data_IF_837450438902
#
_entry.id   IF_837450438902
#
_cell.length_a   1.000
_cell.length_b   1.000
_cell.length_c   1.000
_cell.angle_alpha   90.00
_cell.angle_beta   90.00
_cell.angle_gamma   90.00
#
_symmetry.space_group_name_H-M   'P 1'
#
loop_
_entity.id
_entity.type
_entity.pdbx_description
1 polymer ?
#
# COMPACT_ATOMS: atom_id res chain seq x y z
N UNK A 1 10.66 -30.01 -7.38
CA UNK A 1 12.21 -29.75 -7.97
C UNK A 1 12.77 -28.37 -8.28
N UNK A 2 12.77 -27.43 -7.68
CA UNK A 2 12.69 -25.68 -7.76
C UNK A 2 14.37 -25.35 -7.99
N UNK A 3 14.39 -25.18 -9.44
CA UNK A 3 15.55 -24.61 -9.36
C UNK A 3 16.18 -22.86 -9.17
N UNK A 4 16.84 -23.09 -8.54
CA UNK A 4 17.71 -22.11 -7.40
C UNK A 4 18.49 -21.09 -8.19
N UNK A 5 18.20 -19.69 -9.42
CA UNK A 5 18.45 -19.00 -9.99
C UNK A 5 19.14 -17.50 -8.92
N UNK A 6 20.14 -17.55 -8.34
CA UNK A 6 20.34 -16.42 -7.97
C UNK A 6 21.37 -15.46 -8.69
N UNK A 7 21.12 -14.02 -8.88
CA UNK A 7 21.69 -12.56 -9.41
C UNK A 7 23.03 -12.33 -8.35
N UNK A 8 23.89 -13.25 -8.50
CA UNK A 8 25.28 -12.56 -8.08
C UNK A 8 26.15 -11.61 -9.03
N UNK A 9 26.33 -10.18 -8.83
CA UNK A 9 27.84 -9.99 -9.55
C UNK A 9 28.93 -9.93 -8.35
N UNK A 10 29.85 -10.94 -8.50
CA UNK A 10 30.87 -11.39 -8.21
C UNK A 10 32.43 -10.36 -7.89
N UNK A 11 32.53 -9.47 -7.47
CA UNK A 11 34.31 -9.42 -6.65
C UNK A 11 33.94 -9.37 -5.50
N UNK A 12 34.68 -10.67 -4.84
CA UNK A 12 35.37 -10.74 -3.76
C UNK A 12 34.93 -10.04 -2.41
N UNK A 13 33.63 -11.01 -1.60
CA UNK A 13 33.10 -10.39 -0.50
C UNK A 13 33.23 -11.92 0.33
N UNK A 14 34.06 -11.68 1.61
CA UNK A 14 34.06 -12.68 2.95
C UNK A 14 32.58 -12.80 3.37
N UNK A 15 32.55 -14.11 4.19
CA UNK A 15 31.56 -14.32 4.77
C UNK A 15 30.78 -13.67 6.00
N UNK A 16 30.46 -12.96 5.48
CA UNK A 16 29.06 -12.07 6.60
C UNK A 16 28.24 -11.28 5.51
N UNK A 17 27.76 -10.83 4.52
CA UNK A 17 26.85 -10.26 4.26
C UNK A 17 25.61 -10.92 3.11
N UNK A 18 24.71 -10.84 3.95
CA UNK A 18 23.51 -11.60 3.04
C UNK A 18 23.25 -10.59 1.93
N UNK A 19 23.85 -11.18 0.66
CA UNK A 19 23.20 -10.80 -0.33
C UNK A 19 22.12 -10.37 -0.13
N UNK A 20 21.27 -9.10 -0.26
CA UNK A 20 19.53 -9.01 -0.40
C UNK A 20 19.32 -9.32 -2.03
N UNK A 21 18.41 -10.21 -2.07
CA UNK A 21 17.97 -10.11 -3.69
C UNK A 21 16.24 -10.93 -3.79
N UNK A 22 16.21 -9.60 -4.64
CA UNK A 22 14.57 -10.27 -5.12
C UNK A 22 14.11 -11.91 -6.26
N UNK A 23 13.11 -12.41 -5.54
CA UNK A 23 13.02 -13.74 -5.73
C UNK A 23 11.71 -13.83 -7.02
N UNK A 24 11.68 -14.72 -7.80
CA UNK A 24 11.06 -14.56 -8.99
C UNK A 24 10.49 -16.15 -9.00
N UNK A 25 9.33 -16.50 -9.37
CA UNK A 25 9.06 -18.16 -9.10
C UNK A 25 9.42 -18.79 -10.47
N UNK A 26 9.70 -17.64 -11.36
CA UNK A 26 10.49 -18.50 -12.66
C UNK A 26 11.00 -17.57 -13.38
N UNK A 27 11.86 -18.04 -14.37
CA UNK A 27 12.79 -16.78 -15.56
C UNK A 27 11.53 -16.16 -16.19
N UNK A 28 10.56 -16.61 -16.94
CA UNK A 28 9.73 -15.56 -17.40
C UNK A 28 9.37 -14.50 -16.54
N UNK A 29 8.89 -14.91 -15.52
CA UNK A 29 8.63 -13.88 -14.56
C UNK A 29 9.70 -12.83 -14.00
N UNK A 30 10.89 -13.34 -14.06
CA UNK A 30 11.90 -12.43 -13.92
C UNK A 30 12.63 -11.10 -15.05
N UNK A 31 11.95 -12.37 -16.48
CA UNK A 31 12.52 -11.47 -17.33
C UNK A 31 11.23 -10.26 -17.90
N UNK A 32 9.91 -10.61 -17.26
CA UNK A 32 8.64 -9.53 -17.58
C UNK A 32 9.30 -8.44 -16.51
N UNK A 33 9.67 -8.78 -15.12
CA UNK A 33 9.84 -7.73 -14.86
C UNK A 33 10.99 -6.65 -14.78
N UNK A 34 12.23 -7.78 -15.53
CA UNK A 34 13.37 -6.44 -15.92
C UNK A 34 13.07 -5.81 -17.00
N UNK A 35 11.82 -6.34 -18.22
CA UNK A 35 11.56 -5.67 -19.25
C UNK A 35 10.02 -4.23 -18.81
N UNK A 36 9.87 -4.64 -17.63
CA UNK A 36 9.05 -3.70 -17.31
C UNK A 36 9.73 -2.58 -16.74
N UNK A 37 10.92 -2.99 -16.20
CA UNK A 37 11.70 -1.68 -14.74
C UNK A 37 12.68 -0.85 -15.96
N UNK A 38 12.63 0.54 -15.57
CA UNK A 38 13.19 1.65 -16.49
C UNK A 38 14.54 1.99 -15.21
N UNK A 39 15.44 1.53 -16.14
CA UNK A 39 17.32 1.86 -15.99
C UNK A 39 17.25 1.00 -14.91
N UNK A 40 16.65 0.08 -14.35
CA UNK A 40 16.91 -0.50 -13.09
C UNK A 40 16.37 -0.02 -11.74
N UNK A 41 15.49 1.06 -11.87
CA UNK A 41 14.91 2.25 -10.81
C UNK A 41 14.17 1.55 -9.96
N UNK A 42 12.94 0.40 -10.57
CA UNK A 42 11.94 -0.23 -9.30
C UNK A 42 12.66 -1.18 -8.17
N UNK A 43 13.92 -2.05 -9.21
CA UNK A 43 14.37 -3.18 -8.66
C UNK A 43 14.88 -2.17 -7.44
N UNK A 44 16.11 -1.43 -7.54
CA UNK A 44 17.22 -0.51 -6.79
C UNK A 44 16.22 0.04 -5.78
N UNK A 45 14.98 0.64 -5.59
CA UNK A 45 14.45 0.67 -4.92
C UNK A 45 13.60 0.15 -3.81
N UNK A 46 12.80 -0.83 -4.74
CA UNK A 46 12.56 -2.35 -3.98
C UNK A 46 13.90 -2.87 -2.72
N UNK A 47 15.24 -3.04 -2.95
CA UNK A 47 16.59 -3.53 -2.36
C UNK A 47 16.94 -2.60 -1.44
N UNK A 48 16.57 -1.19 -1.06
CA UNK A 48 16.78 0.01 -0.81
C UNK A 48 16.03 -0.16 0.41
N UNK A 49 14.66 -0.38 0.10
CA UNK A 49 13.62 -0.52 1.09
C UNK A 49 13.83 -1.88 2.44
N UNK A 50 14.53 -2.64 1.33
CA UNK A 50 14.64 -3.99 2.17
C UNK A 50 16.00 -4.02 3.28
N UNK A 51 17.41 -2.91 2.46
CA UNK A 51 18.22 -3.44 3.30
C UNK A 51 18.09 -2.40 4.44
N UNK A 52 17.36 -1.27 4.59
CA UNK A 52 16.85 -0.33 5.23
C UNK A 52 15.83 -1.19 6.64
N UNK A 53 14.68 -1.81 6.04
CA UNK A 53 13.96 -2.10 6.65
C UNK A 53 15.02 -3.13 7.71
N UNK A 54 15.83 -4.18 7.12
CA UNK A 54 16.65 -5.55 7.61
C UNK A 54 18.07 -4.57 8.67
N UNK A 55 18.38 -3.38 8.42
CA UNK A 55 19.01 -2.53 8.94
C UNK A 55 18.46 -1.86 10.45
N UNK A 56 16.90 -1.75 10.44
CA UNK A 56 16.30 -1.04 11.37
C UNK A 56 15.73 -2.40 12.33
N UNK A 57 15.35 -3.38 11.56
CA UNK A 57 15.12 -4.55 12.70
C UNK A 57 16.39 -5.30 13.60
N UNK A 58 17.47 -4.95 13.02
CA UNK A 58 19.27 -5.33 13.71
C UNK A 58 19.52 -4.47 14.56
N UNK A 59 19.20 -3.77 13.91
CA UNK A 59 19.69 -1.93 15.55
C UNK A 59 18.78 -2.22 16.83
N UNK A 60 17.63 -2.85 16.86
CA UNK A 60 16.80 -3.13 17.91
C UNK A 60 17.05 -4.46 18.77
N UNK A 61 17.71 -5.18 18.31
CA UNK A 61 18.28 -6.48 18.77
C UNK A 61 19.19 -7.19 20.10
N UNK A 62 19.78 -5.49 20.21
CA UNK A 62 21.27 -5.33 20.93
C UNK A 62 20.92 -4.91 22.16
N UNK A 63 20.25 -3.46 22.78
CA UNK A 63 19.70 -3.25 23.43
C UNK A 63 18.21 -2.56 23.86
N UNK A 64 17.34 -3.35 24.61
CA UNK A 64 16.00 -3.83 25.09
C UNK A 64 15.71 -2.74 25.48
N UNK A 65 16.50 -1.68 26.79
CA UNK A 65 16.26 -0.51 27.38
C UNK A 65 15.45 0.50 26.52
N UNK A 66 16.66 1.27 25.54
CA UNK A 66 16.52 1.94 24.10
C UNK A 66 15.59 1.74 23.58
N UNK A 67 15.38 0.37 22.90
CA UNK A 67 14.00 0.02 22.62
C UNK A 67 12.46 0.64 23.62
N UNK A 68 12.66 0.09 25.00
CA UNK A 68 11.43 0.28 25.57
C UNK A 68 10.81 1.82 25.79
N UNK A 69 12.20 2.81 25.74
CA UNK A 69 12.02 4.14 25.81
C UNK A 69 12.06 4.71 24.71
N UNK A 70 11.96 3.81 22.87
CA UNK A 70 11.76 4.29 21.83
C UNK A 70 10.04 4.22 21.78
N UNK A 71 9.98 3.12 22.09
CA UNK A 71 8.45 2.77 22.18
C UNK A 71 7.18 3.71 22.78
N UNK A 72 7.87 3.66 24.08
CA UNK A 72 7.11 4.38 25.06
C UNK A 72 6.94 6.36 24.48
N UNK A 73 8.11 6.50 24.01
CA UNK A 73 7.96 8.29 23.35
C UNK A 73 7.13 8.33 22.09
N UNK A 74 7.13 6.96 21.43
CA UNK A 74 6.12 6.79 20.21
C UNK A 74 4.78 6.68 20.87
N UNK A 75 4.52 6.21 21.45
CA UNK A 75 3.12 5.57 22.06
C UNK A 75 2.52 7.01 22.20
N UNK A 76 3.18 7.73 23.09
CA UNK A 76 3.27 9.45 23.86
C UNK A 76 2.98 9.94 22.77
N UNK A 77 3.94 10.25 21.63
CA UNK A 77 3.51 10.68 20.18
C UNK A 77 2.15 10.50 19.82
N UNK A 78 1.93 9.46 19.54
CA UNK A 78 0.60 9.11 18.90
C UNK A 78 -1.04 9.31 19.74
N UNK A 79 -0.28 9.43 21.06
CA UNK A 79 -1.62 9.68 22.16
C UNK A 79 -1.83 10.96 22.02
N UNK A 80 -0.57 12.03 21.71
CA UNK A 80 -0.80 13.08 21.70
C UNK A 80 -1.59 13.73 20.41
N UNK A 81 -1.05 13.41 19.37
CA UNK A 81 -1.67 13.26 18.24
C UNK A 81 -3.17 12.71 18.03
N UNK A 82 -3.26 12.13 18.77
CA UNK A 82 -4.97 11.56 18.85
C UNK A 82 -5.89 12.61 19.59
N UNK A 83 -5.45 13.23 20.91
CA UNK A 83 -5.99 13.64 21.58
C UNK A 83 -6.36 15.29 20.96
N UNK A 84 -5.03 16.11 20.08
CA UNK A 84 -4.96 17.37 19.03
C UNK A 84 -6.35 16.43 17.92
N UNK A 85 -6.09 15.42 17.57
CA UNK A 85 -7.55 15.12 16.18
C UNK A 85 -8.62 15.22 16.71
N UNK A 86 -8.87 14.27 17.89
CA UNK A 86 -9.98 14.72 18.74
C UNK A 86 -10.64 16.11 19.01
N UNK A 87 -9.90 17.02 19.32
CA UNK A 87 -10.29 18.34 19.42
C UNK A 87 -10.59 19.37 18.09
N UNK A 88 -10.06 18.42 16.97
CA UNK A 88 -9.63 19.44 16.40
C UNK A 88 -11.41 19.71 15.54
N UNK A 89 -11.59 21.09 15.34
CA UNK A 89 -13.00 21.60 14.97
C UNK A 89 -13.24 21.13 13.39
N UNK A 90 -12.12 21.23 12.36
CA UNK A 90 -11.79 20.60 11.30
C UNK A 90 -10.82 19.84 11.19
N UNK A 91 -11.10 18.47 10.95
CA UNK A 91 -10.49 16.89 11.16
C UNK A 91 -9.90 17.24 9.56
N UNK A 92 -10.16 17.51 8.62
CA UNK A 92 -9.50 17.56 7.18
C UNK A 92 -8.34 18.71 7.09
N UNK A 93 -8.78 19.71 7.34
CA UNK A 93 -7.66 20.78 7.79
C UNK A 93 -6.47 20.50 8.68
N UNK A 94 -6.80 19.77 10.17
CA UNK A 94 -5.91 19.38 10.36
C UNK A 94 -4.90 18.21 10.01
N UNK A 95 -5.71 17.53 9.66
CA UNK A 95 -5.03 16.34 8.85
C UNK A 95 -3.49 16.49 7.76
N UNK A 96 -4.13 17.98 6.94
CA UNK A 96 -3.89 18.49 5.99
C UNK A 96 -2.39 19.38 6.44
N UNK A 97 -2.79 19.81 7.67
CA UNK A 97 -1.60 20.40 8.34
C UNK A 97 -0.46 19.98 9.06
N UNK A 98 -0.82 18.72 9.32
CA UNK A 98 0.44 17.63 9.69
C UNK A 98 0.49 17.07 8.27
N UNK A 99 0.62 16.86 7.65
CA UNK A 99 0.63 16.36 6.19
C UNK A 99 2.04 17.26 5.81
N UNK A 100 1.93 18.61 6.13
CA UNK A 100 2.86 20.04 5.20
C UNK A 100 3.94 20.17 6.29
N UNK A 101 3.22 20.05 7.70
CA UNK A 101 4.24 19.93 8.97
C UNK A 101 5.21 18.95 8.84
N UNK A 102 5.02 17.60 8.67
CA UNK A 102 5.90 16.24 7.89
C UNK A 102 7.12 17.02 6.87
N UNK A 103 6.42 17.40 5.76
CA UNK A 103 7.22 18.30 4.39
C UNK A 103 8.38 19.31 5.48
N UNK A 104 7.96 19.93 6.08
CA UNK A 104 8.98 20.96 6.79
C UNK A 104 9.96 20.60 7.45
N UNK A 105 9.54 19.59 8.48
CA UNK A 105 10.31 19.10 9.37
C UNK A 105 11.33 18.51 8.72
N UNK A 106 10.98 17.36 7.38
CA UNK A 106 11.72 16.54 7.07
C UNK A 106 12.81 17.55 5.85
N UNK A 107 12.57 18.78 5.30
CA UNK A 107 13.08 19.61 4.83
C UNK A 107 14.46 20.12 6.02
N UNK A 108 13.92 21.05 6.71
CA UNK A 108 14.76 21.20 8.04
C UNK A 108 15.47 20.47 8.87
N UNK A 109 15.49 19.12 8.63
CA UNK A 109 16.26 18.36 8.83
C UNK A 109 17.59 17.71 8.00
N UNK A 110 17.20 17.66 6.94
CA UNK A 110 17.94 17.53 5.40
C UNK A 110 19.09 18.44 5.34
N UNK A 111 18.23 20.18 5.55
CA UNK A 111 18.68 21.32 5.76
C UNK A 111 19.90 21.37 6.67
N UNK A 112 20.44 20.80 7.39
CA UNK A 112 21.20 20.77 8.70
C UNK A 112 22.52 19.66 8.47
N UNK A 113 22.34 19.20 7.19
CA UNK A 113 23.46 18.13 6.73
C UNK A 113 24.34 18.90 5.79
N UNK A 114 25.37 18.56 5.67
CA UNK A 114 26.77 19.40 4.49
C UNK A 114 26.01 18.45 2.99
N UNK A 115 26.36 19.25 2.33
CA UNK A 115 26.30 18.52 0.70
C UNK A 115 26.38 16.47 0.34
N UNK A 116 27.91 16.58 0.88
CA UNK A 116 28.44 15.55 0.89
C UNK A 116 27.65 14.67 1.81
N UNK A 117 27.30 14.98 3.04
CA UNK A 117 26.32 14.07 3.94
C UNK A 117 25.40 13.66 3.08
N UNK A 118 24.67 14.18 2.56
CA UNK A 118 22.77 14.12 1.65
C UNK A 118 23.15 12.85 0.68
N UNK A 119 24.29 12.76 0.13
CA UNK A 119 24.58 12.02 -1.32
C UNK A 119 24.97 10.36 -1.06
N UNK A 120 24.59 10.36 0.34
CA UNK A 120 25.57 8.47 0.78
C UNK A 120 24.46 8.43 2.00
N UNK A 121 23.20 7.58 1.54
CA UNK A 121 22.19 7.28 2.02
C UNK A 121 22.81 6.51 3.63
N UNK A 122 23.96 5.70 4.03
CA UNK A 122 24.65 5.47 4.99
C UNK A 122 24.44 6.13 5.89
N UNK A 123 25.36 7.76 5.50
CA UNK A 123 25.40 8.87 6.99
C UNK A 123 23.90 9.53 6.69
N UNK A 124 22.34 8.71 6.30
CA UNK A 124 21.50 9.88 6.47
C UNK A 124 20.43 8.58 7.57
N UNK A 125 21.02 7.45 7.53
CA UNK A 125 20.77 5.89 8.10
C UNK A 125 19.88 6.35 9.67
N UNK A 126 20.30 7.31 10.24
CA UNK A 126 19.90 7.84 11.51
C UNK A 126 18.63 8.67 11.47
N UNK A 127 18.73 9.20 10.51
CA UNK A 127 17.44 10.13 10.14
C UNK A 127 15.98 9.26 9.82
N UNK A 128 16.68 7.72 9.21
CA UNK A 128 15.14 7.23 8.58
C UNK A 128 14.21 6.67 9.90
N UNK A 129 13.11 6.85 9.80
CA UNK A 129 12.07 6.01 11.00
C UNK A 129 12.56 4.63 10.81
N UNK A 130 12.68 3.95 12.14
CA UNK A 130 12.37 2.96 11.95
C UNK A 130 10.63 2.06 11.00
N UNK A 131 10.68 1.22 10.65
CA UNK A 131 9.44 0.75 10.17
C UNK A 131 8.62 -0.29 10.25
N UNK A 132 7.97 -1.16 10.81
CA UNK A 132 6.85 -2.04 10.99
C UNK A 132 6.73 -2.53 9.37
N UNK A 133 6.19 -4.21 9.92
CA UNK A 133 5.75 -5.13 8.69
C UNK A 133 4.77 -4.41 7.83
N UNK A 134 3.28 -3.67 8.35
CA UNK A 134 2.73 -3.28 7.82
C UNK A 134 3.17 -1.55 6.52
N UNK A 135 3.65 -1.20 7.49
CA UNK A 135 4.65 0.27 6.94
C UNK A 135 5.80 -0.51 5.55
N UNK A 136 6.18 -1.49 6.08
CA UNK A 136 7.13 -1.56 5.31
C UNK A 136 6.27 -2.17 3.36
N UNK A 137 5.74 -2.72 3.72
CA UNK A 137 4.60 -3.44 2.79
C UNK A 137 3.92 -2.21 1.92
N UNK A 138 3.43 -0.81 2.71
CA UNK A 138 2.94 0.23 2.36
C UNK A 138 3.64 0.97 1.43
N UNK A 139 4.92 1.04 2.26
CA UNK A 139 6.38 1.54 1.76
C UNK A 139 6.50 1.21 -0.01
N UNK A 140 6.09 -0.11 -0.17
CA UNK A 140 6.74 -0.95 -1.38
C UNK A 140 5.37 -0.57 -2.17
N UNK A 141 4.50 -0.87 -2.20
CA UNK A 141 2.96 0.01 -2.70
C UNK A 141 3.43 1.38 -2.93
N UNK A 142 3.82 2.33 -2.43
CA UNK A 142 3.76 3.71 -2.83
C UNK A 142 5.16 3.68 -3.73
N UNK A 143 5.94 2.86 -3.44
CA UNK A 143 7.36 2.69 -4.50
C UNK A 143 6.85 2.44 -5.73
N UNK A 144 6.04 1.72 -5.83
CA UNK A 144 5.31 0.65 -7.11
C UNK A 144 4.39 1.63 -8.04
N UNK A 145 3.77 2.85 -7.52
CA UNK A 145 2.92 3.29 -7.63
C UNK A 145 4.01 5.19 -8.27
N UNK A 146 4.60 5.13 -7.71
CA UNK A 146 6.10 6.42 -7.82
C UNK A 146 6.34 6.01 -8.96
N UNK A 147 7.11 4.83 -8.99
CA UNK A 147 7.58 4.20 -10.34
C UNK A 147 6.72 4.45 -11.43
N UNK A 148 5.42 3.98 -11.78
CA UNK A 148 4.11 3.95 -12.61
C UNK A 148 4.00 5.24 -12.81
N UNK A 149 4.42 6.13 -12.18
CA UNK A 149 4.02 7.76 -12.52
C UNK A 149 5.37 8.18 -13.25
N UNK A 150 6.09 8.08 -12.90
CA UNK A 150 7.68 7.93 -13.16
C UNK A 150 7.49 7.24 -14.89
N UNK A 151 7.35 6.03 -14.59
CA UNK A 151 7.39 5.59 -16.11
C UNK A 151 6.71 6.30 -17.06
N UNK A 152 5.04 6.88 -16.60
CA UNK A 152 3.75 7.17 -17.38
C UNK A 152 4.90 8.61 -18.07
N UNK A 153 5.46 9.27 -17.14
CA UNK A 153 6.14 11.04 -17.63
C UNK A 153 7.22 10.61 -18.55
N UNK A 154 7.91 9.67 -18.43
CA UNK A 154 9.18 9.61 -19.13
C UNK A 154 9.36 8.39 -20.19
N UNK A 155 8.33 7.58 -20.23
CA UNK A 155 8.07 7.08 -21.25
C UNK A 155 7.35 7.15 -22.62
N UNK A 156 5.93 8.25 -22.20
CA UNK A 156 4.86 8.06 -23.15
C UNK A 156 5.34 8.60 -24.73
N UNK A 157 6.54 9.68 -24.26
CA UNK A 157 7.13 10.49 -25.74
C UNK A 157 7.97 9.92 -26.30
N UNK A 158 8.39 8.55 -26.51
CA UNK A 158 8.74 7.62 -27.18
C UNK A 158 7.52 6.83 -28.39
N UNK A 159 7.88 8.06 -29.23
CA UNK A 159 6.60 7.72 -30.71
C UNK A 159 7.10 5.96 -31.20
N UNK A 160 7.88 5.42 -30.17
CA UNK A 160 8.47 4.02 -30.85
C UNK A 160 7.30 2.83 -30.28
N UNK A 161 7.15 3.29 -28.39
CA UNK A 161 6.95 2.45 -27.66
C UNK A 161 4.99 2.64 -27.62
N UNK A 162 4.76 2.32 -28.58
CA UNK A 162 3.28 2.68 -28.38
C UNK A 162 2.52 1.37 -28.87
N UNK A 163 2.97 0.40 -28.17
CA UNK A 163 2.77 -1.15 -27.24
C UNK A 163 1.49 -0.39 -26.48
N UNK A 164 0.57 -1.84 -26.69
CA UNK A 164 -0.84 -1.55 -25.81
C UNK A 164 -0.71 -1.93 -24.61
N UNK A 165 0.63 -2.36 -23.85
CA UNK A 165 1.14 -2.16 -22.60
C UNK A 165 1.09 -1.01 -21.79
N UNK A 166 1.97 -0.07 -22.69
CA UNK A 166 1.95 1.15 -22.00
C UNK A 166 0.54 2.29 -21.82
N UNK A 167 -0.05 2.16 -23.33
CA UNK A 167 -1.37 2.70 -23.23
C UNK A 167 -2.21 2.10 -22.16
N UNK A 168 -2.01 0.99 -21.53
CA UNK A 168 -2.89 0.52 -20.69
C UNK A 168 -2.83 0.94 -19.27
N UNK A 169 -1.56 0.43 -18.96
CA UNK A 169 -0.71 1.71 -17.69
C UNK A 169 -1.09 2.83 -17.33
N UNK A 170 -1.30 3.83 -18.38
CA UNK A 170 -1.72 4.98 -18.14
C UNK A 170 -3.36 5.13 -17.94
N UNK A 171 -4.05 4.29 -18.51
CA UNK A 171 -5.39 4.02 -17.79
C UNK A 171 -5.66 3.52 -16.91
N UNK A 172 -4.73 2.75 -16.63
CA UNK A 172 -4.95 2.45 -14.68
C UNK A 172 -4.65 3.57 -14.21
N UNK A 173 -3.64 4.39 -14.75
CA UNK A 173 -2.70 5.43 -13.85
C UNK A 173 -3.94 6.55 -13.59
N UNK A 174 -4.81 6.83 -14.83
CA UNK A 174 -6.16 7.61 -14.68
C UNK A 174 -6.97 7.20 -13.42
N UNK A 175 -7.45 5.79 -14.17
CA UNK A 175 -8.91 5.17 -13.19
C UNK A 175 -8.05 5.19 -11.81
N UNK A 176 -7.23 5.10 -11.22
CA UNK A 176 -6.51 5.73 -9.85
C UNK A 176 -6.55 6.78 -9.53
N UNK A 177 -6.70 7.85 -10.31
CA UNK A 177 -6.94 9.60 -10.06
C UNK A 177 -8.37 9.29 -9.56
N UNK A 178 -9.47 8.14 -10.16
CA UNK A 178 -11.04 8.60 -9.77
C UNK A 178 -11.17 7.76 -8.94
N UNK A 179 -10.50 7.06 -8.20
CA UNK A 179 -10.72 6.07 -7.06
C UNK A 179 -11.44 6.57 -5.64
N UNK A 180 -12.04 6.60 -5.12
CA UNK A 180 -12.70 6.99 -3.76
C UNK A 180 -11.05 6.94 -2.64
N UNK A 181 -11.26 8.21 -1.94
CA UNK A 181 -10.44 8.27 -0.77
C UNK A 181 -11.12 7.95 0.52
N UNK A 182 -10.74 7.06 1.64
CA UNK A 182 -11.41 7.31 2.96
C UNK A 182 -10.77 7.67 3.89
N UNK A 183 -9.69 8.15 3.39
CA UNK A 183 -8.34 8.76 4.39
C UNK A 183 -9.09 9.34 5.59
N UNK A 184 -9.59 9.93 5.61
CA UNK A 184 -9.77 11.21 6.32
C UNK A 184 -11.20 9.80 7.59
N UNK A 185 -11.74 9.00 7.51
CA UNK A 185 -12.78 8.25 8.00
C UNK A 185 -11.96 7.39 8.46
N UNK A 186 -10.66 6.97 8.21
CA UNK A 186 -9.54 5.44 8.51
C UNK A 186 -8.80 6.61 9.61
N UNK A 187 -8.44 7.44 8.95
CA UNK A 187 -7.57 8.44 10.16
C UNK A 187 -8.34 8.60 11.32
N UNK A 188 -9.69 8.96 11.36
CA UNK A 188 -10.50 9.29 12.18
C UNK A 188 -10.76 8.06 13.39
N UNK A 189 -11.26 6.99 13.16
CA UNK A 189 -11.20 5.71 13.09
C UNK A 189 -9.90 5.64 14.19
N UNK A 190 -8.79 5.46 13.54
CA UNK A 190 -7.66 4.72 14.14
C UNK A 190 -6.56 5.99 13.93
N UNK A 191 -6.86 6.89 15.16
CA UNK A 191 -5.94 7.90 15.05
C UNK A 191 -4.03 7.92 14.79
N UNK A 192 -3.72 6.72 15.50
CA UNK A 192 -2.40 6.52 14.97
C UNK A 192 -1.68 6.20 13.06
N UNK A 193 -2.66 6.19 12.84
CA UNK A 193 -2.29 5.93 11.56
C UNK A 193 -1.73 7.09 10.71
N UNK A 194 -2.14 8.38 11.30
CA UNK A 194 -1.74 9.65 10.77
C UNK A 194 -0.10 10.14 11.29
N UNK A 195 0.22 9.25 12.43
CA UNK A 195 1.85 9.59 13.16
C UNK A 195 2.04 8.24 12.05
N UNK A 196 2.18 7.41 11.98
CA UNK A 196 2.31 6.28 10.90
C UNK A 196 2.75 7.01 9.62
N UNK A 197 2.05 7.58 8.92
CA UNK A 197 1.72 7.86 7.33
C UNK A 197 2.38 9.05 7.48
N UNK A 198 2.75 9.96 8.62
CA UNK A 198 3.29 11.12 8.25
C UNK A 198 5.25 10.92 8.75
N UNK A 199 5.09 10.56 10.22
CA UNK A 199 6.45 10.58 10.38
C UNK A 199 7.55 9.20 10.73
N UNK A 200 6.54 8.06 10.07
CA UNK A 200 7.14 6.58 9.60
C UNK A 200 7.58 7.18 7.99
N UNK A 201 6.17 6.27 7.21
CA UNK A 201 6.15 6.47 5.66
C UNK A 201 6.66 7.32 5.03
N UNK A 202 6.17 8.72 5.18
CA UNK A 202 6.35 10.09 4.49
C UNK A 202 7.67 10.21 4.71
N UNK A 203 8.15 10.11 5.56
CA UNK A 203 9.88 10.47 5.94
C UNK A 203 10.70 9.88 5.60
N UNK A 204 10.07 8.20 5.65
CA UNK A 204 11.24 7.05 5.42
C UNK A 204 11.20 7.51 3.33
N UNK A 205 10.16 7.68 2.92
CA UNK A 205 10.26 7.72 1.48
C UNK A 205 10.96 8.93 1.08
N UNK A 206 10.64 9.94 1.62
CA UNK A 206 11.29 11.78 1.22
C UNK A 206 12.83 11.29 1.49
N UNK A 207 13.60 10.69 2.89
CA UNK A 207 14.93 10.33 2.77
C UNK A 207 15.68 9.37 2.82
N UNK A 208 15.01 8.35 1.76
CA UNK A 208 15.39 7.07 1.57
C UNK A 208 15.21 6.99 -0.22
N UNK A 209 14.43 6.96 -0.83
CA UNK A 209 14.22 7.12 -2.39
C UNK A 209 15.13 8.02 -2.85
N UNK A 210 15.41 7.45 -4.41
CA UNK A 210 16.13 7.47 -5.66
C UNK A 210 15.85 8.95 -6.13
N UNK A 211 17.11 9.47 -6.40
CA UNK A 211 16.92 11.29 -6.80
C UNK A 211 15.07 11.21 -7.98
N UNK A 212 15.47 10.06 -9.00
CA UNK A 212 14.22 10.34 -9.80
C UNK A 212 12.73 10.22 -9.57
N UNK A 213 12.81 9.65 -8.30
CA UNK A 213 11.63 9.37 -7.69
C UNK A 213 11.30 10.35 -6.65
N UNK A 214 11.74 11.09 -6.70
CA UNK A 214 11.63 12.52 -5.38
C UNK A 214 10.84 13.54 -6.06
N UNK A 215 10.72 13.90 -7.15
CA UNK A 215 9.54 14.40 -7.54
C UNK A 215 8.12 14.27 -7.33
N UNK A 216 8.01 12.96 -7.02
CA UNK A 216 6.45 12.44 -6.99
C UNK A 216 6.15 12.15 -5.33
N UNK A 217 7.23 12.31 -4.44
CA UNK A 217 7.49 12.53 -2.64
C UNK A 217 7.24 13.70 -2.69
N UNK A 218 5.14 14.58 -2.76
CA UNK A 218 4.97 14.94 -1.85
C UNK A 218 3.95 14.82 -0.91
N UNK A 219 3.49 15.65 0.23
CA UNK A 219 2.29 15.44 1.28
C UNK A 219 1.29 14.86 0.63
N UNK A 220 0.86 15.59 -0.40
CA UNK A 220 -0.55 15.30 -1.75
C UNK A 220 -0.44 13.95 -2.47
N UNK A 221 0.85 13.90 -2.97
CA UNK A 221 0.82 12.80 -3.81
C UNK A 221 0.87 11.39 -2.74
N UNK A 222 1.67 11.46 -1.34
CA UNK A 222 1.77 10.01 -0.58
C UNK A 222 0.09 9.66 -0.05
N UNK A 223 -0.25 10.75 0.71
CA UNK A 223 -1.72 10.96 1.44
C UNK A 223 -2.55 10.51 0.30
N UNK A 224 -3.01 10.77 -0.92
CA UNK A 224 -3.80 10.37 -1.92
C UNK A 224 -3.17 8.71 -2.22
N UNK A 225 -1.73 8.39 -2.68
CA UNK A 225 -1.46 6.94 -2.78
C UNK A 225 -1.79 6.41 -1.75
N UNK A 226 -2.15 6.73 -0.39
CA UNK A 226 -2.51 5.73 1.06
C UNK A 226 -3.72 5.60 1.30
N UNK A 227 -4.33 7.00 1.10
CA UNK A 227 -6.15 6.91 1.30
C UNK A 227 -6.97 6.82 0.20
N UNK A 228 -6.15 6.22 -1.28
CA UNK A 228 -7.29 5.01 -2.05
C UNK A 228 -6.41 3.63 -1.96
N UNK A 229 -5.43 3.59 -1.19
CA UNK A 229 -4.97 2.42 -0.73
C UNK A 229 -6.18 1.18 0.05
N UNK A 230 -6.38 2.11 0.82
CA UNK A 230 -7.31 1.66 2.03
C UNK A 230 -8.58 0.92 2.22
N UNK A 231 -9.22 1.27 0.85
CA UNK A 231 -10.50 0.33 0.20
C UNK A 231 -10.64 0.07 -1.14
N UNK A 232 -9.66 0.37 -1.77
CA UNK A 232 -9.82 -0.48 -3.26
C UNK A 232 -9.04 -1.36 -3.65
N UNK A 233 -8.15 -1.91 -2.31
CA UNK A 233 -7.42 -2.59 -2.76
C UNK A 233 -8.20 -4.32 -2.36
N UNK A 234 -7.08 -5.53 -3.32
CA UNK A 234 -7.31 -6.99 -3.08
C UNK A 234 -6.28 -7.90 -2.15
N UNK A 235 -6.86 -8.36 -1.64
CA UNK A 235 -5.86 -9.07 -0.41
C UNK A 235 -5.57 -10.52 -1.44
N UNK A 236 -4.49 -10.83 -1.58
CA UNK A 236 -3.58 -12.02 -1.73
C UNK A 236 -3.13 -12.74 -0.78
N UNK A 237 -4.53 -13.89 -0.85
CA UNK A 237 -4.13 -15.26 0.08
C UNK A 237 -3.66 -16.60 -0.69
N UNK A 238 -3.38 -17.30 0.08
CA UNK A 238 -2.60 -18.75 -0.08
C UNK A 238 -4.20 -19.43 -1.12
N UNK A 239 -4.17 -20.64 -1.43
CA UNK A 239 -5.45 -21.35 -1.59
C UNK A 239 -5.84 -21.91 -0.18
N UNK A 240 -7.20 -22.70 -0.10
CA UNK A 240 -7.57 -23.07 0.88
C UNK A 240 -6.71 -24.07 1.33
N UNK A 241 -6.11 -24.35 2.22
CA UNK A 241 -5.60 -25.00 3.06
C UNK A 241 -6.62 -26.67 3.47
N UNK A 242 -6.62 -27.77 3.73
CA UNK A 242 -6.98 -28.57 4.02
C UNK A 242 -7.60 -28.36 5.76
N UNK A 243 -6.44 -27.53 6.57
CA UNK A 243 -7.12 -27.27 8.09
C UNK A 243 -8.21 -25.80 8.39
N UNK A 244 -8.14 -25.43 6.94
CA UNK A 244 -9.10 -24.34 6.76
C UNK A 244 -8.30 -22.75 6.62
N UNK A 245 -6.88 -22.73 6.98
CA UNK A 245 -6.04 -21.70 7.14
C UNK A 245 -5.69 -21.28 6.03
N UNK A 246 -5.50 -19.59 5.96
CA UNK A 246 -5.11 -18.75 4.36
C UNK A 246 -4.23 -18.28 5.26
N UNK A 247 -2.61 -18.46 4.14
CA UNK A 247 -1.98 -17.40 4.45
C UNK A 247 -2.05 -16.46 3.65
N UNK A 248 -1.69 -14.78 4.28
CA UNK A 248 -1.63 -13.63 3.92
C UNK A 248 -0.14 -13.36 2.96
N UNK A 249 -0.59 -13.48 1.47
CA UNK A 249 0.55 -12.84 0.80
C UNK A 249 0.83 -11.25 0.51
N UNK A 250 0.17 -10.01 0.57
CA UNK A 250 0.01 -9.14 0.93
C UNK A 250 -1.63 -8.73 -0.01
N UNK A 251 -0.90 -7.75 -0.78
CA UNK A 251 -2.33 -6.98 -1.39
C UNK A 251 -1.88 -6.22 -2.73
N UNK A 252 -2.65 -6.03 -3.57
CA UNK A 252 -2.85 -5.16 -4.82
C UNK A 252 -3.85 -4.71 -4.77
N UNK A 253 -3.28 -3.44 -5.90
CA UNK A 253 -4.48 -2.16 -6.71
C UNK A 253 -4.61 -2.50 -7.92
N UNK A 254 -5.98 -2.72 -8.24
CA UNK A 254 -6.48 -3.08 -9.65
C UNK A 254 -7.11 -2.26 -10.03
N UNK A 255 -6.87 -0.83 -10.72
CA UNK A 255 -7.72 0.71 -10.18
C UNK A 255 -9.32 0.49 -11.06
N UNK A 256 -9.09 -0.39 -12.36
CA UNK A 256 -9.87 -0.36 -13.34
C UNK A 256 -11.13 -1.43 -12.54
N UNK A 257 -10.61 -2.33 -11.58
CA UNK A 257 -11.72 -3.45 -10.88
C UNK A 257 -12.04 -2.73 -9.53
N UNK A 258 -11.33 -1.55 -9.16
CA UNK A 258 -11.62 -1.00 -7.68
C UNK A 258 -13.14 -0.73 -7.63
N UNK A 259 -13.59 -0.44 -8.82
CA UNK A 259 -14.99 0.49 -9.35
C UNK A 259 -15.82 -0.62 -9.41
N UNK A 260 -15.35 -1.90 -8.95
CA UNK A 260 -17.52 -2.86 -8.68
C UNK A 260 -17.42 -2.56 -7.53
N UNK A 261 -19.09 -2.24 -6.95
CA UNK A 261 -19.14 -2.03 -6.14
C UNK A 261 -19.72 -2.87 -5.29
N UNK A 262 -20.04 -2.82 -4.00
CA UNK A 262 -20.57 -4.04 -3.01
C UNK A 262 -21.56 -4.08 -3.19
N UNK A 263 -22.32 -5.79 -3.47
CA UNK A 263 -24.08 -6.48 -3.10
C UNK A 263 -23.57 -7.46 -2.37
N UNK A 264 -24.93 -8.28 -1.57
CA UNK A 264 -23.95 -9.82 -0.32
C UNK A 264 -25.22 -10.32 -1.38
N UNK A 265 -25.56 -9.75 -2.99
CA UNK A 265 -26.39 -11.27 -3.88
C UNK A 265 -25.95 -10.16 -5.06
N UNK A 266 -24.19 -10.50 -5.38
CA UNK A 266 -23.39 -9.91 -6.21
C UNK A 266 -23.91 -10.74 -7.61
N UNK A 267 -23.49 -9.89 -8.72
CA UNK A 267 -23.34 -10.58 -10.00
C UNK A 267 -22.47 -11.13 -10.49
N UNK A 268 -21.26 -10.62 -9.73
CA UNK A 268 -19.61 -11.26 -10.36
C UNK A 268 -19.36 -11.90 -9.17
N UNK A 269 -18.71 -13.42 -9.25
CA UNK A 269 -17.83 -13.84 -8.42
C UNK A 269 -16.04 -13.74 -8.78
N UNK A 270 -15.74 -13.09 -7.81
CA UNK A 270 -14.12 -12.99 -7.96
C UNK A 270 -13.06 -14.30 -8.19
N UNK A 271 -13.00 -14.76 -8.73
CA UNK A 271 -11.98 -15.81 -8.74
C UNK A 271 -10.53 -15.41 -8.96
N UNK A 272 -9.30 -15.81 -8.37
CA UNK A 272 -8.17 -15.46 -8.05
C UNK A 272 -7.44 -16.94 -9.28
N UNK A 273 -6.40 -16.53 -10.38
CA UNK A 273 -5.71 -17.57 -10.94
C UNK A 273 -4.25 -17.10 -11.11
N UNK A 274 -3.17 -17.58 -10.28
CA UNK A 274 -1.98 -16.98 -10.12
C UNK A 274 -2.08 -15.87 -9.62
N UNK A 275 -1.49 -14.60 -10.73
CA UNK A 275 -1.34 -13.35 -10.20
C UNK A 275 -2.15 -12.05 -11.16
N UNK A 276 -3.41 -13.25 -11.50
CA UNK A 276 -4.79 -12.36 -12.41
C UNK A 276 -6.38 -12.81 -11.18
N UNK A 277 -6.45 -11.60 -11.23
CA UNK A 277 -8.30 -11.63 -11.14
C UNK A 277 -9.08 -11.74 -12.06
N UNK A 278 -10.12 -12.70 -12.44
CA UNK A 278 -10.66 -12.86 -12.81
C UNK A 278 -12.13 -12.97 -12.19
N UNK A 279 -12.85 -12.15 -13.31
CA UNK A 279 -14.51 -11.59 -12.96
C UNK A 279 -15.83 -12.73 -13.67
N UNK A 280 -16.08 -13.04 -13.27
CA UNK A 280 -17.30 -14.02 -13.93
C UNK A 280 -18.41 -13.76 -13.65
N UNK A 281 -19.56 -13.83 -14.58
CA UNK A 281 -21.09 -13.67 -13.88
C UNK A 281 -21.58 -14.73 -13.49
N UNK A 282 -21.94 -15.05 -12.67
CA UNK A 282 -23.28 -15.71 -11.54
C UNK A 282 -24.25 -15.96 -12.65
N UNK A 283 -24.91 -14.81 -12.75
CA UNK A 283 -26.45 -14.88 -13.17
C UNK A 283 -27.09 -13.83 -14.47
N UNK A 284 -27.43 -14.22 -15.12
CA UNK A 284 -28.17 -12.94 -16.52
C UNK A 284 -27.90 -11.49 -15.50
N UNK A 285 -27.28 -10.64 -16.39
CA UNK A 285 -27.40 -8.92 -16.37
C UNK A 285 -28.45 -8.36 -17.44
N UNK A 286 -28.84 -7.47 -16.78
CA UNK A 286 -29.71 -6.78 -18.32
C UNK A 286 -28.80 -5.56 -18.27
N UNK A 287 -28.85 -4.78 -19.69
CA UNK A 287 -28.50 -3.53 -20.33
C UNK A 287 -28.51 -2.53 -19.05
N UNK A 288 -27.42 -1.90 -18.60
CA UNK A 288 -27.53 -1.07 -17.43
C UNK A 288 -27.59 -1.16 -16.12
N UNK A 289 -27.79 -2.60 -16.05
CA UNK A 289 -27.32 -2.92 -14.25
C UNK A 289 -26.06 -2.84 -13.72
N UNK A 290 -25.96 -2.24 -12.51
CA UNK A 290 -25.03 -2.24 -12.23
C UNK A 290 -23.73 -3.77 -11.73
N UNK A 291 -22.68 -3.86 -11.99
CA UNK A 291 -22.19 -5.11 -11.67
C UNK A 291 -21.89 -5.08 -10.57
N UNK A 292 -21.62 -5.97 -9.41
CA UNK A 292 -21.30 -5.88 -8.01
C UNK A 292 -20.93 -7.21 -7.64
N UNK A 293 -19.84 -7.30 -6.87
CA UNK A 293 -18.80 -8.13 -6.31
C UNK A 293 -19.13 -8.38 -4.45
N UNK A 294 -18.86 -9.38 -4.09
CA UNK A 294 -19.01 -9.23 -2.53
C UNK A 294 -17.62 -9.22 -1.95
N UNK A 295 -17.72 -8.24 -0.96
CA UNK A 295 -16.48 -7.78 -0.13
C UNK A 295 -16.07 -8.61 0.86
N UNK A 296 -17.28 -9.29 1.43
CA UNK A 296 -17.43 -10.23 3.06
C UNK A 296 -16.34 -10.96 2.79
N UNK A 297 -16.29 -11.90 4.04
CA UNK A 297 -15.33 -12.89 4.01
C UNK A 297 -16.24 -14.03 3.48
N UNK A 298 -17.78 -14.50 4.07
CA UNK A 298 -18.70 -15.35 3.49
C UNK A 298 -19.62 -14.67 2.94
N UNK A 299 -20.74 -15.42 1.97
CA UNK A 299 -21.67 -15.11 1.41
C UNK A 299 -22.95 -15.29 2.64
N UNK A 300 -22.40 -16.39 2.94
CA UNK A 300 -23.50 -17.00 4.13
C UNK A 300 -23.80 -16.36 5.48
N UNK A 301 -23.17 -15.52 5.70
CA UNK A 301 -22.66 -14.86 7.13
C UNK A 301 -24.32 -14.05 7.35
N UNK A 302 -24.84 -14.31 8.51
CA UNK A 302 -25.96 -13.16 9.06
C UNK A 302 -25.81 -11.94 8.68
N UNK A 303 -27.24 -11.01 8.54
CA UNK A 303 -27.20 -9.79 8.31
C UNK A 303 -26.11 -8.56 8.99
N UNK A 304 -25.89 -9.29 10.22
CA UNK A 304 -25.53 -8.25 11.28
C UNK A 304 -24.04 -8.33 11.22
N UNK A 305 -23.70 -9.44 11.26
CA UNK A 305 -21.97 -9.95 10.97
C UNK A 305 -21.82 -9.51 9.20
N UNK A 306 -22.45 -9.19 8.42
CA UNK A 306 -22.40 -8.87 7.02
C UNK A 306 -22.38 -7.04 7.37
N UNK A 307 -23.11 -6.52 8.27
CA UNK A 307 -22.77 -5.15 7.96
C UNK A 307 -21.83 -4.86 8.77
N UNK A 308 -21.71 -5.46 10.08
CA UNK A 308 -20.40 -5.23 11.11
C UNK A 308 -18.96 -5.49 10.25
N UNK A 309 -18.78 -6.03 9.48
CA UNK A 309 -17.95 -6.56 8.55
C UNK A 309 -17.48 -5.11 7.53
N UNK A 310 -18.60 -4.56 6.66
CA UNK A 310 -18.45 -3.81 5.86
C UNK A 310 -18.59 -2.62 6.07
N UNK A 311 -18.54 -2.12 7.75
CA UNK A 311 -18.13 -0.90 8.28
C UNK A 311 -16.64 -0.49 7.87
N UNK A 312 -15.69 -1.41 8.04
CA UNK A 312 -14.62 -1.11 7.48
C UNK A 312 -14.18 -0.36 6.23
N UNK A 313 -15.09 -0.96 5.22
CA UNK A 313 -15.53 0.29 4.17
C UNK A 313 -16.12 1.09 4.63
N UNK A 314 -16.63 1.94 5.22
CA UNK A 314 -17.43 3.29 5.72
C UNK A 314 -18.29 3.47 4.79
N UNK A 315 -18.98 2.03 4.95
CA UNK A 315 -20.81 2.35 4.35
C UNK A 315 -21.59 1.63 4.74
N UNK A 316 -23.21 1.38 5.00
CA UNK A 316 -23.79 0.61 5.27
C UNK A 316 -24.77 -0.20 4.07
N UNK A 317 -24.22 -1.65 3.84
CA UNK A 317 -25.25 -2.27 2.62
C UNK A 317 -26.63 -2.26 2.82
N UNK A 318 -26.82 -1.54 1.93
CA UNK A 318 -28.42 -1.12 1.57
C UNK A 318 -28.46 -1.91 -0.04
N UNK A 319 -28.37 -3.11 -0.27
CA UNK A 319 -28.49 -4.18 -1.18
C UNK A 319 -29.81 -4.86 -1.06
N UNK A 320 -30.60 -5.24 -1.58
CA UNK A 320 -31.96 -5.82 -2.13
C UNK A 320 -31.61 -7.04 -0.72
N UNK A 321 -31.12 -7.92 -0.49
CA UNK A 321 -30.93 -9.04 0.26
C UNK A 321 -31.00 -8.41 1.49
N UNK A 322 -30.10 -7.28 1.87
CA UNK A 322 -29.75 -7.13 3.82
C UNK A 322 -31.37 -6.06 3.93
N UNK A 323 -32.27 -5.23 2.88
CA UNK A 323 -33.64 -4.50 2.93
C UNK A 323 -34.31 -5.30 3.41
N UNK A 324 -34.28 -6.86 2.83
CA UNK A 324 -35.28 -7.69 2.98
C UNK A 324 -34.97 -7.94 4.13
N UNK A 325 -34.36 -8.57 4.43
CA UNK A 325 -33.44 -9.20 5.66
C UNK A 325 -33.68 -8.42 7.31
N UNK A 326 -33.48 -6.77 6.84
CA UNK A 326 -33.56 -5.45 7.85
C UNK A 326 -35.53 -5.62 7.47
N UNK A 327 -36.36 -5.92 7.33
CA UNK A 327 -37.61 -5.61 7.30
C UNK A 327 -37.86 -7.12 8.27
N UNK A 328 -37.85 -8.07 7.77
CA UNK A 328 -37.78 -9.59 8.33
C UNK A 328 -37.63 -9.06 9.84
N UNK A 329 -36.98 -8.44 9.94
CA UNK A 329 -35.86 -8.72 11.28
C UNK A 329 -36.89 -7.55 12.61
N UNK A 330 -37.12 -6.32 11.81
CA UNK A 330 -38.41 -5.14 12.52
C UNK A 330 -40.02 -5.74 12.29
N UNK A 331 -40.30 -6.81 11.71
CA UNK A 331 -41.90 -7.22 11.57
C UNK A 331 -41.55 -8.06 12.77
N UNK A 332 -40.52 -8.65 13.41
CA UNK A 332 -40.84 -9.85 14.20
C UNK A 332 -40.27 -9.41 15.87
N UNK A 333 -40.15 -7.86 16.19
CA UNK A 333 -39.97 -7.00 17.75
C UNK A 333 -41.01 -6.16 17.15
#
# INVERSE_FOLDING_TARGET
MSQKNKQNNSTSASASDSSLALYFCSQPCMDKFIALDIDGLYWESLLNVESLFSKGLNQCQYDLERKKQQEEAETEAELKLENELKQAEDIELFISQKWQEAEINCQLQLSKLKPKQRKNFNNLIYLIPKINENEYMEIKYIIGILFQMYKRDNCENDKLSSSLSVSLSSLELQIFQLLQSNDIEKIFKYPYLLHSYTNKIYKFLKISTLEKLQPYITPSIIRLIIGKNSTNVYGIWSSDEPDGNKEFFGYSLYPSASFFNHSCNPFLIKIKKGAKIIFKLLKNVKKNEELCIHYGNSITDDLEIRQKYLKEWFFDCLCERCVEEMNLKNAKK
#
